data_IF_671232039856
#
_entry.id   IF_671232039856
#
_cell.length_a   1.000
_cell.length_b   1.000
_cell.length_c   1.000
_cell.angle_alpha   90.00
_cell.angle_beta   90.00
_cell.angle_gamma   90.00
#
_symmetry.space_group_name_H-M   'P 1'
#
loop_
_entity.id
_entity.type
_entity.pdbx_description
1 polymer ?
#
# COMPACT_ATOMS: atom_id res chain seq x y z
N UNK A 1 -29.71 -21.38 -20.49
CA UNK A 1 -29.67 -20.15 -19.50
C UNK A 1 -28.37 -20.47 -18.95
N UNK A 2 -27.94 -18.88 -18.89
CA UNK A 2 -26.92 -18.98 -18.18
C UNK A 2 -27.16 -18.49 -16.69
N UNK A 3 -26.38 -19.29 -15.90
CA UNK A 3 -26.30 -19.00 -14.65
C UNK A 3 -26.24 -17.36 -14.11
N UNK A 4 -26.99 -17.28 -13.01
CA UNK A 4 -26.82 -15.71 -12.63
C UNK A 4 -25.19 -15.55 -12.03
N UNK A 5 -24.86 -14.35 -11.69
CA UNK A 5 -23.45 -13.95 -11.42
C UNK A 5 -23.64 -14.50 -10.16
N UNK A 6 -22.87 -15.14 -9.28
CA UNK A 6 -22.77 -15.72 -8.03
C UNK A 6 -22.41 -14.33 -7.10
N UNK A 7 -22.51 -13.46 -7.48
CA UNK A 7 -22.25 -12.07 -6.82
C UNK A 7 -22.96 -10.73 -6.80
N UNK A 8 -23.92 -10.56 -6.66
CA UNK A 8 -24.88 -9.50 -6.53
C UNK A 8 -24.19 -8.28 -6.62
N UNK A 9 -24.54 -6.92 -6.88
CA UNK A 9 -23.80 -5.91 -6.71
C UNK A 9 -23.93 -5.74 -5.20
N UNK A 10 -22.82 -5.13 -4.84
CA UNK A 10 -22.88 -4.42 -3.31
C UNK A 10 -23.69 -3.52 -3.44
N UNK A 11 -24.72 -3.58 -3.01
CA UNK A 11 -25.30 -1.90 -2.85
C UNK A 11 -24.89 -1.19 -1.62
N UNK A 12 -24.42 -0.04 -2.05
CA UNK A 12 -23.75 0.22 -0.91
C UNK A 12 -24.95 0.94 0.45
N UNK A 13 -24.88 0.52 1.09
CA UNK A 13 -25.40 0.35 2.46
C UNK A 13 -25.32 2.25 3.03
N UNK A 14 -26.29 2.55 3.07
CA UNK A 14 -26.19 4.03 3.54
C UNK A 14 -25.76 4.06 5.48
N UNK A 15 -25.37 5.17 5.58
CA UNK A 15 -24.77 4.49 7.36
C UNK A 15 -25.58 4.69 8.31
N UNK A 16 -27.33 5.32 8.37
CA UNK A 16 -28.66 4.86 8.23
C UNK A 16 -28.89 3.00 8.49
N UNK A 17 -28.79 3.01 7.12
CA UNK A 17 -29.04 1.53 7.43
C UNK A 17 -28.18 0.42 8.14
N UNK A 18 -26.99 0.87 7.51
CA UNK A 18 -26.07 0.06 8.48
C UNK A 18 -25.94 -0.17 10.08
N UNK A 19 -26.58 1.07 10.91
CA UNK A 19 -26.82 1.29 11.67
C UNK A 19 -28.07 0.50 12.20
N UNK A 20 -29.77 0.36 11.89
CA UNK A 20 -30.57 -0.50 11.71
C UNK A 20 -29.89 -1.88 11.62
N UNK A 21 -29.29 -2.48 10.76
CA UNK A 21 -28.74 -3.38 10.86
C UNK A 21 -28.03 -4.10 12.16
N UNK A 22 -26.72 -3.50 12.46
CA UNK A 22 -26.35 -3.43 13.37
C UNK A 22 -27.21 -3.47 14.54
N UNK A 23 -28.19 -3.26 15.09
CA UNK A 23 -29.04 -2.99 16.07
C UNK A 23 -29.77 -4.21 15.80
N UNK A 24 -30.74 -4.57 15.09
CA UNK A 24 -30.83 -5.75 14.41
C UNK A 24 -30.19 -6.93 14.85
N UNK A 25 -28.83 -7.57 14.84
CA UNK A 25 -28.33 -8.01 14.86
C UNK A 25 -27.94 -8.74 16.11
N UNK A 26 -27.64 -7.80 17.17
CA UNK A 26 -26.95 -6.65 18.19
C UNK A 26 -28.51 -7.67 19.28
N UNK A 27 -29.43 -7.81 19.63
CA UNK A 27 -30.78 -7.71 19.45
C UNK A 27 -30.84 -9.43 19.28
N UNK A 28 -30.69 -10.47 18.67
CA UNK A 28 -30.82 -11.26 18.02
C UNK A 28 -29.21 -11.92 18.94
N UNK A 29 -28.25 -11.82 18.50
CA UNK A 29 -27.55 -12.64 19.18
C UNK A 29 -27.15 -12.91 20.96
N UNK A 30 -26.76 -13.34 20.85
CA UNK A 30 -26.73 -14.17 22.47
C UNK A 30 -25.99 -12.99 23.05
N UNK A 31 -26.62 -13.07 24.32
CA UNK A 31 -25.61 -11.81 25.42
C UNK A 31 -25.25 -12.83 26.31
N UNK A 32 -23.89 -11.82 26.83
CA UNK A 32 -23.63 -11.00 26.52
C UNK A 32 -23.06 -10.92 25.34
N UNK A 33 -23.10 -9.30 23.83
CA UNK A 33 -22.08 -9.42 23.31
C UNK A 33 -21.88 -8.27 22.89
N UNK A 34 -20.82 -8.05 22.30
CA UNK A 34 -19.73 -7.23 21.61
C UNK A 34 -19.77 -6.13 20.66
N UNK A 35 -21.33 -6.33 20.08
CA UNK A 35 -21.78 -6.03 18.53
C UNK A 35 -21.77 -4.56 18.48
N UNK A 36 -21.49 -3.23 17.95
CA UNK A 36 -21.90 -2.10 18.28
C UNK A 36 -22.84 -2.13 17.65
N UNK A 37 -23.65 -1.18 18.40
CA UNK A 37 -24.78 -0.34 18.23
C UNK A 37 -25.30 0.54 17.09
N UNK A 38 -23.99 0.84 16.73
CA UNK A 38 -24.28 1.92 15.61
C UNK A 38 -23.56 2.49 14.64
N UNK A 39 -23.50 2.74 13.17
CA UNK A 39 -22.40 3.43 12.13
C UNK A 39 -20.98 3.49 12.90
N UNK A 40 -21.45 4.57 13.94
CA UNK A 40 -20.49 5.88 14.67
C UNK A 40 -19.47 4.54 15.57
N UNK A 41 -19.86 3.94 16.29
CA UNK A 41 -19.69 2.48 17.40
C UNK A 41 -19.00 1.65 16.41
N UNK A 42 -19.53 1.15 15.59
CA UNK A 42 -18.66 0.40 14.74
C UNK A 42 -17.15 0.41 13.71
N UNK A 43 -17.14 1.99 13.34
CA UNK A 43 -16.38 2.57 12.89
C UNK A 43 -14.98 2.82 14.18
N UNK A 44 -15.63 3.27 15.29
CA UNK A 44 -14.77 3.24 16.39
C UNK A 44 -13.91 1.89 16.95
N UNK A 45 -14.54 0.94 16.68
CA UNK A 45 -14.17 -0.22 17.17
C UNK A 45 -13.01 -1.00 15.83
N UNK A 46 -13.30 -0.46 14.94
CA UNK A 46 -12.47 -1.39 13.57
C UNK A 46 -11.50 0.11 13.05
N UNK A 47 -11.71 1.26 13.46
CA UNK A 47 -10.81 1.86 13.41
C UNK A 47 -9.20 2.00 13.88
N UNK A 48 -9.10 1.33 15.18
CA UNK A 48 -7.21 1.09 15.37
C UNK A 48 -6.78 -0.27 14.57
N UNK A 49 -7.47 -0.89 13.97
CA UNK A 49 -7.06 -2.14 12.63
C UNK A 49 -7.25 -1.66 11.64
N UNK A 50 -7.55 -0.79 11.14
CA UNK A 50 -7.02 -0.01 9.93
C UNK A 50 -5.86 0.95 9.69
N UNK A 51 -5.58 0.51 8.48
CA UNK A 51 -4.05 1.18 8.23
C UNK A 51 -4.12 2.31 7.99
N UNK A 52 -3.25 3.45 8.79
CA UNK A 52 -3.19 4.80 8.53
C UNK A 52 -2.86 5.17 7.22
N UNK A 53 -4.00 6.46 6.80
CA UNK A 53 -3.61 7.06 5.42
C UNK A 53 -2.90 8.17 5.59
N UNK A 54 -1.36 8.22 5.37
CA UNK A 54 -0.68 9.35 5.61
C UNK A 54 -0.93 10.54 4.15
N UNK A 55 -1.23 11.53 4.45
CA UNK A 55 -1.53 12.46 3.69
C UNK A 55 -0.18 13.35 3.40
N UNK A 56 0.05 13.69 2.24
CA UNK A 56 1.62 14.60 1.63
C UNK A 56 1.07 15.62 0.83
N UNK A 57 1.52 17.07 1.05
CA UNK A 57 1.32 17.96 0.02
C UNK A 57 2.15 17.82 -0.85
N UNK A 58 1.79 18.14 -2.43
CA UNK A 58 3.47 17.74 -3.54
C UNK A 58 3.26 18.86 -4.29
N UNK A 59 4.85 19.17 -4.41
CA UNK A 59 4.88 20.48 -5.80
C UNK A 59 4.43 20.34 -7.17
N UNK A 60 4.47 20.88 -7.61
CA UNK A 60 3.25 20.17 -9.30
C UNK A 60 4.79 20.38 -10.20
N UNK A 61 5.54 20.43 -10.04
CA UNK A 61 7.11 19.86 -10.43
C UNK A 61 6.95 18.94 -10.61
N UNK A 62 6.73 18.47 -9.36
CA UNK A 62 7.39 16.79 -8.73
C UNK A 62 8.73 16.97 -7.78
N UNK A 63 9.18 17.92 -7.78
CA UNK A 63 10.70 18.43 -6.94
C UNK A 63 10.51 17.78 -5.28
N UNK A 64 9.79 17.85 -4.74
CA UNK A 64 10.05 17.44 -3.27
C UNK A 64 8.27 17.58 -2.57
N UNK A 65 7.69 16.51 -1.67
CA UNK A 65 6.82 16.09 -1.19
C UNK A 65 7.01 16.52 0.17
N UNK A 66 5.91 17.05 1.15
CA UNK A 66 5.42 17.73 2.38
C UNK A 66 4.24 17.07 2.89
N UNK A 67 4.81 16.91 4.67
CA UNK A 67 3.78 16.25 5.14
C UNK A 67 2.27 17.18 5.50
N UNK A 68 1.30 16.84 5.64
CA UNK A 68 0.04 17.19 5.58
C UNK A 68 -0.18 18.57 5.80
N UNK A 69 0.59 18.16 8.00
CA UNK A 69 0.45 19.19 8.66
C UNK A 69 1.75 20.33 9.04
N UNK A 70 2.49 19.75 7.90
CA UNK A 70 3.56 20.99 7.50
C UNK A 70 3.17 22.38 7.71
N UNK A 71 3.89 23.50 7.90
CA UNK A 71 2.51 24.82 7.63
C UNK A 71 3.55 25.58 6.33
N UNK A 72 4.67 24.71 5.62
CA UNK A 72 5.10 25.75 4.51
C UNK A 72 4.15 25.41 2.98
N UNK A 73 4.30 26.37 2.52
CA UNK A 73 2.98 26.86 1.44
C UNK A 73 4.02 26.69 0.00
N UNK A 74 5.00 26.80 0.19
CA UNK A 74 5.71 26.90 -1.40
C UNK A 74 6.82 25.84 -1.16
N UNK A 75 7.52 25.23 -2.81
CA UNK A 75 8.23 24.40 -2.62
C UNK A 75 9.43 24.92 -2.18
N UNK A 76 10.50 23.97 -1.50
CA UNK A 76 11.88 25.00 -1.31
C UNK A 76 12.50 24.69 -2.18
N UNK A 77 12.57 23.91 -3.15
CA UNK A 77 13.54 23.67 -4.36
C UNK A 77 13.14 24.55 -5.46
N UNK A 78 11.65 24.92 -6.39
CA UNK A 78 11.50 25.48 -7.34
C UNK A 78 10.78 26.71 -7.15
N UNK A 79 9.93 27.16 -5.49
CA UNK A 79 9.96 28.51 -4.84
C UNK A 79 8.20 28.03 -5.66
N UNK A 80 7.67 27.39 -6.29
CA UNK A 80 6.30 27.25 -6.73
C UNK A 80 5.07 26.93 -5.60
N UNK A 81 4.27 27.49 -5.48
CA UNK A 81 3.81 27.67 -4.56
C UNK A 81 2.59 26.38 -4.92
N UNK A 82 2.70 25.64 -3.40
CA UNK A 82 1.82 24.21 -3.35
C UNK A 82 0.01 24.66 -2.78
N UNK A 83 -0.20 25.65 -3.05
CA UNK A 83 -1.85 25.96 -2.87
C UNK A 83 -2.54 26.73 -3.89
N UNK A 84 -3.72 26.84 -4.02
CA UNK A 84 -4.47 27.34 -4.77
C UNK A 84 -4.55 28.70 -4.60
N UNK A 85 -4.33 30.09 -5.01
CA UNK A 85 -4.50 31.22 -4.57
C UNK A 85 -5.54 31.79 -3.99
N UNK A 86 -7.26 31.18 -4.62
CA UNK A 86 -8.51 31.53 -4.20
C UNK A 86 -8.73 30.52 -3.01
N UNK A 87 -7.80 29.46 -2.75
CA UNK A 87 -8.67 28.52 -1.72
C UNK A 87 -7.25 28.23 -0.89
N UNK A 88 -7.07 27.73 0.40
CA UNK A 88 -6.32 27.08 1.35
C UNK A 88 -5.99 25.70 1.18
N UNK A 89 -6.46 25.24 -0.14
CA UNK A 89 -6.61 23.73 -0.71
C UNK A 89 -5.11 23.64 -1.80
N UNK A 90 -4.73 22.29 -1.69
CA UNK A 90 -3.63 22.06 -2.07
C UNK A 90 -3.41 21.90 -3.46
N UNK A 91 -2.76 21.87 -4.56
CA UNK A 91 -2.92 21.81 -5.54
C UNK A 91 -2.54 20.53 -5.94
N UNK A 92 -1.50 19.95 -5.45
CA UNK A 92 -1.16 18.29 -5.81
C UNK A 92 -1.40 17.98 -4.30
N UNK A 93 -1.85 16.19 -3.96
CA UNK A 93 -1.73 15.45 -2.76
C UNK A 93 -1.45 14.35 -3.36
N UNK A 94 -0.82 13.85 -2.03
CA UNK A 94 -0.46 12.13 -2.26
C UNK A 94 -0.92 11.59 -0.90
N UNK A 95 -1.62 10.04 -1.24
CA UNK A 95 -1.80 9.51 -0.32
C UNK A 95 -0.74 8.07 -0.22
N UNK A 96 -0.53 7.91 0.80
CA UNK A 96 0.63 7.11 1.16
C UNK A 96 -0.45 5.89 2.03
N UNK A 97 0.13 4.50 2.20
CA UNK A 97 -0.72 3.55 2.82
C UNK A 97 0.70 2.78 3.32
N UNK A 98 0.86 3.35 4.79
CA UNK A 98 2.46 2.62 5.31
C UNK A 98 2.40 1.18 4.73
N UNK A 99 3.72 0.22 4.28
CA UNK A 99 4.20 -1.16 4.21
C UNK A 99 4.40 -1.56 4.97
N UNK A 100 4.86 -1.29 5.92
CA UNK A 100 5.58 -1.80 7.92
C UNK A 100 4.20 -2.61 8.28
N UNK A 101 2.86 -1.61 8.59
CA UNK A 101 2.21 -2.19 9.77
C UNK A 101 1.25 -4.02 8.66
N UNK A 102 1.22 -2.95 7.24
CA UNK A 102 0.98 -4.49 6.40
C UNK A 102 1.42 -5.86 6.31
N UNK A 103 3.15 -5.59 6.17
CA UNK A 103 4.29 -6.81 6.31
C UNK A 103 3.82 -7.42 7.84
N UNK A 104 3.76 -6.76 8.86
CA UNK A 104 3.50 -7.40 10.12
C UNK A 104 2.08 -8.05 10.08
N UNK A 105 0.95 -7.94 9.25
CA UNK A 105 -0.29 -8.12 9.42
C UNK A 105 -0.38 -9.67 8.83
N UNK A 106 0.67 -8.96 7.47
CA UNK A 106 1.21 -11.11 6.33
C UNK A 106 1.98 -11.71 7.62
N UNK A 107 2.85 -11.54 8.10
CA UNK A 107 3.37 -12.49 8.75
C UNK A 107 3.22 -12.90 10.61
N UNK A 108 2.25 -12.16 10.97
CA UNK A 108 0.99 -12.39 11.73
C UNK A 108 0.50 -13.44 12.08
N UNK A 109 0.39 -14.42 10.25
CA UNK A 109 -0.14 -15.28 9.99
C UNK A 109 0.66 -16.55 9.55
N UNK A 110 0.25 -17.48 10.79
CA UNK A 110 1.74 -18.77 10.83
C UNK A 110 1.63 -19.26 9.44
N UNK A 111 0.39 -19.73 8.34
CA UNK A 111 0.17 -20.16 7.05
C UNK A 111 0.74 -19.19 6.37
N UNK A 112 0.88 -17.92 6.34
CA UNK A 112 1.15 -16.88 5.04
C UNK A 112 2.37 -16.66 5.39
N UNK A 113 3.06 -16.69 6.83
CA UNK A 113 4.47 -16.24 6.97
C UNK A 113 5.52 -17.27 6.67
N UNK A 114 5.26 -18.74 6.70
CA UNK A 114 5.83 -19.97 5.69
C UNK A 114 5.84 -19.74 4.29
N UNK A 115 4.65 -19.20 3.82
CA UNK A 115 5.00 -19.28 1.79
C UNK A 115 5.81 -17.83 1.74
N UNK A 116 5.79 -16.59 2.44
CA UNK A 116 6.38 -15.85 2.89
C UNK A 116 8.01 -15.83 2.60
N UNK A 117 8.25 -16.38 3.18
CA UNK A 117 9.68 -16.52 4.01
C UNK A 117 10.33 -17.20 2.42
N UNK A 118 11.61 -16.28 2.15
CA UNK A 118 12.51 -17.16 0.95
C UNK A 118 12.92 -18.39 1.74
N UNK A 119 12.21 -19.42 0.80
CA UNK A 119 12.65 -20.85 0.26
C UNK A 119 13.51 -20.91 -0.41
N UNK A 120 14.65 -21.48 -0.01
CA UNK A 120 15.47 -22.15 -1.35
C UNK A 120 14.68 -23.15 -2.56
N UNK A 121 14.84 -22.69 -3.44
CA UNK A 121 13.85 -23.39 -5.08
C UNK A 121 14.81 -24.59 -4.95
N UNK A 122 14.42 -25.91 -4.81
CA UNK A 122 15.67 -26.64 -5.82
C UNK A 122 16.13 -26.53 -6.62
N UNK A 123 17.20 -26.16 -7.26
CA UNK A 123 18.27 -25.94 -8.42
C UNK A 123 18.17 -26.77 -9.28
N UNK A 124 17.44 -27.45 -10.19
CA UNK A 124 17.98 -28.75 -11.04
C UNK A 124 18.34 -27.80 -11.96
N UNK A 125 19.10 -26.70 -12.37
CA UNK A 125 20.03 -26.09 -13.58
C UNK A 125 19.27 -25.39 -14.32
N UNK A 126 17.63 -25.59 -14.27
CA UNK A 126 17.12 -24.30 -14.62
C UNK A 126 16.71 -22.86 -13.66
N UNK A 127 16.92 -22.26 -14.75
CA UNK A 127 16.20 -20.70 -14.29
C UNK A 127 14.64 -20.72 -13.94
N UNK A 128 14.56 -21.06 -12.24
CA UNK A 128 13.50 -21.10 -11.96
C UNK A 128 12.32 -19.94 -10.99
N UNK A 129 12.75 -19.41 -10.30
CA UNK A 129 12.90 -17.58 -10.42
C UNK A 129 13.90 -16.78 -9.82
N UNK A 130 13.56 -15.88 -9.60
CA UNK A 130 14.30 -14.42 -8.98
C UNK A 130 15.48 -14.65 -8.76
N UNK A 131 15.69 -15.51 -7.76
CA UNK A 131 16.36 -16.24 -6.63
C UNK A 131 18.01 -16.41 -8.47
N UNK A 132 17.43 -17.00 -9.07
CA UNK A 132 18.34 -17.88 -10.23
C UNK A 132 18.96 -16.85 -11.17
N UNK A 133 18.56 -15.25 -11.06
CA UNK A 133 19.06 -14.06 -11.96
C UNK A 133 20.34 -14.03 -11.68
N UNK A 134 21.09 -13.90 -12.46
CA UNK A 134 22.42 -13.92 -12.52
C UNK A 134 22.79 -12.08 -11.48
N UNK A 135 22.17 -11.31 -11.50
CA UNK A 135 21.79 -9.74 -10.67
C UNK A 135 21.37 -10.22 -9.15
N UNK A 136 21.04 -10.61 -9.11
CA UNK A 136 20.29 -11.47 -7.80
C UNK A 136 21.97 -11.78 -7.18
N UNK A 137 22.47 -13.03 -7.79
CA UNK A 137 23.60 -14.24 -7.10
C UNK A 137 24.37 -13.22 -7.21
N UNK A 138 24.92 -11.89 -7.80
CA UNK A 138 25.85 -10.88 -8.17
C UNK A 138 26.08 -9.67 -6.65
N UNK A 139 24.74 -9.69 -6.71
CA UNK A 139 24.50 -9.08 -5.65
C UNK A 139 24.64 -9.73 -4.12
N UNK A 140 24.35 -10.93 -4.15
CA UNK A 140 24.20 -11.47 -3.09
C UNK A 140 25.65 -11.94 -2.58
N UNK A 141 26.76 -12.40 -3.70
CA UNK A 141 27.84 -12.24 -3.73
C UNK A 141 28.92 -11.08 -3.11
N UNK A 142 28.50 -10.18 -3.63
CA UNK A 142 28.90 -8.27 -3.42
C UNK A 142 28.43 -8.19 -1.83
N UNK A 143 27.60 -8.90 -1.01
CA UNK A 143 27.28 -9.04 0.47
C UNK A 143 26.31 -7.73 0.64
N UNK A 144 25.44 -7.52 -0.48
CA UNK A 144 24.43 -6.68 -0.10
C UNK A 144 23.80 -6.95 1.23
N UNK A 145 23.54 -8.63 1.38
CA UNK A 145 23.29 -8.98 2.52
C UNK A 145 23.46 -9.81 3.69
N UNK A 146 24.54 -9.01 3.63
CA UNK A 146 25.79 -9.37 4.59
C UNK A 146 25.34 -9.28 6.29
N UNK A 147 24.55 -8.38 7.10
CA UNK A 147 23.92 -8.22 8.01
C UNK A 147 22.75 -9.29 8.51
N UNK A 148 21.96 -9.90 7.09
CA UNK A 148 20.67 -10.62 7.38
C UNK A 148 21.11 -12.05 6.86
N UNK A 149 20.72 -13.13 7.78
CA UNK A 149 20.63 -14.30 7.17
C UNK A 149 19.55 -14.04 5.72
N UNK A 150 19.97 -14.28 4.42
CA UNK A 150 19.42 -14.39 3.44
C UNK A 150 17.91 -14.84 3.50
N UNK A 151 18.02 -16.22 4.06
CA UNK A 151 16.70 -16.81 4.59
C UNK A 151 16.14 -15.58 5.18
N UNK A 152 16.15 -14.95 5.82
CA UNK A 152 15.21 -14.20 6.32
C UNK A 152 14.77 -13.00 5.79
N UNK A 153 15.50 -12.50 4.88
CA UNK A 153 14.66 -11.71 3.36
C UNK A 153 13.23 -11.44 2.62
N UNK A 154 13.05 -10.49 3.18
CA UNK A 154 11.74 -10.27 2.63
C UNK A 154 11.26 -9.59 1.15
N UNK A 155 11.42 -10.83 -0.02
CA UNK A 155 11.76 -9.58 -1.56
C UNK A 155 10.80 -9.22 -1.74
N UNK A 156 10.62 -7.78 -2.27
CA UNK A 156 9.29 -7.29 -2.37
C UNK A 156 9.95 -6.86 -4.03
N UNK A 157 8.56 -6.96 -5.25
CA UNK A 157 8.95 -6.31 -6.62
C UNK A 157 8.38 -5.04 -6.62
N UNK A 158 8.33 -3.98 -6.93
CA UNK A 158 7.96 -2.17 -6.89
C UNK A 158 7.59 -2.50 -8.63
N UNK A 159 5.98 -2.25 -9.13
CA UNK A 159 5.61 -2.00 -9.94
C UNK A 159 4.83 -0.08 -9.59
N UNK A 160 5.55 0.71 -10.74
CA UNK A 160 5.38 1.97 -11.07
C UNK A 160 4.88 2.26 -12.70
N UNK A 161 3.64 2.01 -12.90
CA UNK A 161 3.11 2.24 -14.29
C UNK A 161 2.00 3.73 -14.42
N UNK A 162 2.01 3.97 -15.89
CA UNK A 162 0.94 5.61 -15.80
C UNK A 162 -0.33 4.87 -15.82
N UNK A 163 -1.24 4.80 -15.56
CA UNK A 163 -2.45 4.69 -15.95
C UNK A 163 -3.73 5.71 -15.84
N UNK A 164 -4.55 5.76 -16.92
CA UNK A 164 -5.46 6.67 -17.30
C UNK A 164 -7.22 6.52 -17.06
N UNK A 165 -7.33 5.67 -15.83
CA UNK A 165 -8.68 5.71 -15.71
C UNK A 165 -9.88 6.04 -16.24
N UNK A 166 -9.98 7.39 -16.63
CA UNK A 166 -10.95 8.35 -17.37
C UNK A 166 -10.54 8.68 -18.54
N UNK A 167 -9.71 7.76 -18.87
CA UNK A 167 -9.33 8.34 -20.62
C UNK A 167 -10.93 8.97 -21.27
N UNK A 168 -12.12 8.76 -21.01
CA UNK A 168 -13.50 8.86 -21.81
C UNK A 168 -14.32 10.17 -20.93
N UNK A 169 -13.49 10.65 -19.98
CA UNK A 169 -13.92 11.82 -19.26
C UNK A 169 -13.37 13.49 -19.62
N UNK A 170 -14.22 14.28 -19.66
CA UNK A 170 -13.57 15.52 -19.52
C UNK A 170 -12.08 15.89 -18.58
N UNK A 171 -12.52 14.98 -17.75
CA UNK A 171 -11.00 15.30 -16.81
C UNK A 171 -9.82 14.09 -16.71
N UNK A 172 -9.85 14.33 -17.99
CA UNK A 172 -8.50 13.30 -18.04
C UNK A 172 -7.29 12.90 -17.07
N UNK A 173 -6.88 13.06 -16.34
CA UNK A 173 -5.92 12.70 -15.15
C UNK A 173 -4.87 11.70 -15.28
N UNK A 174 -3.66 11.65 -15.38
CA UNK A 174 -2.79 10.52 -15.39
C UNK A 174 -2.71 10.33 -13.73
N UNK A 175 -2.32 8.76 -13.45
CA UNK A 175 -2.03 8.36 -12.08
C UNK A 175 -1.52 7.13 -12.41
N UNK A 176 0.15 7.35 -11.42
CA UNK A 176 0.72 6.57 -11.23
C UNK A 176 1.04 5.69 -9.70
N UNK A 177 -0.35 4.67 -9.71
CA UNK A 177 0.02 3.61 -9.06
C UNK A 177 1.11 3.27 -8.22
N UNK A 178 1.59 3.07 -6.98
CA UNK A 178 2.88 2.23 -6.91
C UNK A 178 2.57 1.24 -6.07
N UNK A 179 2.61 0.06 -6.54
CA UNK A 179 2.03 -1.28 -6.11
C UNK A 179 3.27 -2.22 -6.05
N UNK A 180 3.34 -2.87 -4.66
CA UNK A 180 4.36 -4.09 -4.07
C UNK A 180 3.74 -5.24 -4.53
N UNK A 181 4.41 -6.35 -4.79
CA UNK A 181 4.04 -7.68 -4.51
C UNK A 181 5.09 -8.40 -4.40
N UNK A 182 4.38 -9.48 -3.74
CA UNK A 182 5.49 -10.23 -2.90
C UNK A 182 6.26 -11.25 -4.12
N UNK A 183 7.25 -10.94 -4.23
CA UNK A 183 8.13 -12.00 -4.74
C UNK A 183 8.77 -13.30 -4.73
N UNK A 184 8.89 -13.67 -3.41
CA UNK A 184 8.62 -14.93 -3.13
C UNK A 184 7.31 -16.25 -3.09
N UNK A 185 6.31 -15.36 -3.54
CA UNK A 185 4.70 -16.34 -3.80
C UNK A 185 4.92 -16.91 -4.76
N UNK A 186 4.41 -17.94 -4.87
CA UNK A 186 4.73 -18.60 -6.08
C UNK A 186 4.02 -18.01 -7.48
N UNK A 187 4.70 -18.21 -8.83
CA UNK A 187 4.35 -17.45 -10.11
C UNK A 187 2.94 -17.44 -10.30
N UNK A 188 1.92 -18.57 -10.00
CA UNK A 188 0.48 -18.63 -10.47
C UNK A 188 -0.42 -17.26 -9.22
N UNK A 189 0.50 -17.35 -8.11
CA UNK A 189 -0.34 -16.36 -7.25
C UNK A 189 0.29 -15.20 -7.10
N UNK A 190 1.41 -14.35 -7.64
CA UNK A 190 1.88 -13.67 -6.72
C UNK A 190 1.47 -12.52 -7.76
N UNK A 191 0.84 -12.85 -8.80
CA UNK A 191 0.63 -11.47 -10.05
C UNK A 191 -0.85 -11.28 -10.01
N UNK A 192 -1.28 -11.87 -8.67
CA UNK A 192 -3.39 -11.77 -8.84
C UNK A 192 -3.44 -10.79 -7.95
N UNK A 193 -4.68 -9.95 -7.84
CA UNK A 193 -5.29 -9.12 -7.49
C UNK A 193 -4.76 -8.86 -5.92
N UNK A 194 -4.66 -9.82 -4.76
CA UNK A 194 -5.00 -10.42 -3.92
C UNK A 194 -3.46 -9.92 -2.70
N UNK A 195 -2.42 -10.64 -3.71
CA UNK A 195 -0.67 -10.65 -3.28
C UNK A 195 -0.78 -9.16 -3.30
N UNK A 196 -0.86 -8.16 -3.96
CA UNK A 196 -0.79 -6.96 -4.66
C UNK A 196 -1.05 -5.83 -3.45
N UNK A 197 0.20 -5.07 -3.38
CA UNK A 197 -0.26 -4.12 -2.35
C UNK A 197 0.02 -2.18 -3.12
N UNK A 198 -1.07 -2.09 -3.28
CA UNK A 198 -1.13 -0.72 -3.55
C UNK A 198 -0.35 -0.18 -2.22
N UNK A 199 0.82 1.07 -2.43
CA UNK A 199 1.01 1.49 -1.61
C UNK A 199 0.79 2.94 -1.54
N UNK A 200 0.61 3.77 -2.78
CA UNK A 200 0.36 5.19 -2.69
C UNK A 200 -0.46 5.23 -4.67
N UNK A 201 -0.74 6.17 -4.55
CA UNK A 201 -1.30 7.10 -6.06
C UNK A 201 -0.45 7.89 -6.66
N UNK A 202 0.42 7.99 -7.20
CA UNK A 202 0.66 9.43 -7.70
C UNK A 202 -0.05 10.05 -8.34
N UNK A 203 -0.19 11.29 -8.12
CA UNK A 203 -1.18 12.30 -9.27
C UNK A 203 -0.45 12.76 -10.75
N UNK A 204 -0.69 12.19 -11.44
CA UNK A 204 -0.15 12.85 -12.43
C UNK A 204 -0.35 14.40 -13.01
N UNK A 205 0.72 15.18 -13.67
CA UNK A 205 0.51 16.80 -13.93
C UNK A 205 -0.65 16.87 -15.29
N UNK A 206 -1.82 16.43 -14.67
CA UNK A 206 -2.91 16.92 -15.56
C UNK A 206 -2.83 15.30 -16.38
N UNK A 207 -2.87 15.45 -17.42
CA UNK A 207 -2.82 14.33 -18.32
C UNK A 207 -1.23 13.81 -19.12
N UNK A 208 -0.56 14.55 -18.33
CA UNK A 208 1.00 14.21 -18.24
C UNK A 208 1.42 13.58 -17.11
N UNK A 209 2.17 12.49 -17.33
CA UNK A 209 3.15 11.79 -16.27
C UNK A 209 3.70 12.59 -15.13
N UNK A 210 3.99 12.21 -13.99
CA UNK A 210 4.56 12.88 -12.92
C UNK A 210 6.66 13.35 -13.31
N UNK A 211 6.64 14.38 -13.34
CA UNK A 211 7.99 14.50 -13.59
C UNK A 211 9.32 13.94 -13.21
N UNK A 212 9.53 13.21 -11.99
CA UNK A 212 10.10 12.50 -11.16
C UNK A 212 9.06 11.90 -10.64
N UNK A 213 9.31 10.36 -10.56
CA UNK A 213 9.13 9.82 -9.06
C UNK A 213 9.80 9.26 -7.58
N UNK A 214 11.10 10.08 -7.93
CA UNK A 214 12.06 10.04 -6.48
C UNK A 214 11.74 10.47 -5.63
N UNK A 215 10.44 11.77 -5.02
CA UNK A 215 10.06 12.28 -3.87
C UNK A 215 9.24 10.81 -3.26
N UNK A 216 8.40 10.44 -4.02
CA UNK A 216 7.08 9.83 -3.94
C UNK A 216 8.19 7.97 -3.53
N UNK A 217 8.96 7.51 -4.67
CA UNK A 217 9.77 6.61 -3.77
C UNK A 217 10.86 6.25 -2.48
N UNK A 218 11.31 7.71 -2.22
CA UNK A 218 11.79 8.11 -1.30
C UNK A 218 10.76 7.81 0.05
N UNK A 219 9.57 8.01 0.23
CA UNK A 219 8.88 8.23 1.67
C UNK A 219 8.72 6.34 1.76
N UNK A 220 8.37 5.47 0.76
CA UNK A 220 8.72 3.90 0.29
C UNK A 220 10.02 3.74 0.83
N UNK A 221 10.89 4.02 0.61
CA UNK A 221 12.33 3.87 1.20
C UNK A 221 12.57 3.70 2.16
N UNK A 222 12.50 5.25 2.72
CA UNK A 222 13.23 5.97 4.11
C UNK A 222 11.73 4.99 4.88
N UNK A 223 11.02 4.48 4.91
CA UNK A 223 9.95 3.88 5.52
C UNK A 223 10.24 2.27 6.22
N UNK A 224 10.85 1.70 4.74
CA UNK A 224 11.43 0.40 5.08
C UNK A 224 13.22 0.54 5.12
N UNK A 225 13.63 1.36 4.93
CA UNK A 225 15.43 1.37 5.90
C UNK A 225 14.92 1.33 7.47
N UNK A 226 14.45 2.59 7.54
CA UNK A 226 13.93 2.95 9.14
C UNK A 226 13.51 1.76 9.97
N UNK A 227 13.05 1.24 9.58
CA UNK A 227 12.20 -0.08 10.23
C UNK A 227 13.13 -1.32 10.33
N UNK A 228 14.09 -1.62 9.34
CA UNK A 228 14.53 -2.68 8.97
C UNK A 228 15.82 -2.60 10.27
N UNK A 229 16.32 -1.48 10.51
CA UNK A 229 17.69 -1.00 11.60
C UNK A 229 16.50 -1.33 13.01
N UNK A 230 15.00 -1.75 13.13
CA UNK A 230 14.71 -1.72 14.52
C UNK A 230 14.25 -2.75 14.96
N UNK A 231 14.47 -4.22 13.87
CA UNK A 231 14.55 -5.13 14.03
C UNK A 231 14.68 -6.21 14.99
N UNK A 232 15.74 -5.42 16.14
CA UNK A 232 15.82 -5.68 17.59
C UNK A 232 14.88 -5.92 18.58
N UNK A 233 13.41 -4.71 17.92
CA UNK A 233 12.38 -4.42 19.15
C UNK A 233 11.08 -5.68 18.75
N UNK A 234 10.87 -6.21 17.93
CA UNK A 234 9.86 -7.42 17.17
C UNK A 234 10.05 -8.49 18.04
N UNK A 235 11.11 -8.42 19.47
CA UNK A 235 11.36 -9.72 20.06
C UNK A 235 10.16 -9.52 20.95
N UNK A 236 9.22 -8.40 21.45
CA UNK A 236 8.61 -8.23 23.06
C UNK A 236 7.22 -8.05 22.53
N UNK A 237 6.35 -8.87 21.50
CA UNK A 237 5.12 -8.74 21.33
C UNK A 237 4.85 -10.05 21.03
#
# INVERSE_FOLDING_TARGET
>A
MAPAPLNPPLCPMSKAALTECLQHEKRIMPQPNYLPASYKEAVKMIKPSLIPIKQYKCCVNDCKIYPMNDSIRECTICNESLLYKDSNRCKKTFSYMPVVPRLARWFGTKNLAKILYAKKLDTNGKLCDYTDGQIFQAELNNGIFKDTDVEHCVPLALFTDGVNPNKNNAAQKSMWPIILTWISLPQEIRYLLGPMMMVGIIPGNGRKEPKSLDPYITILVDELLSNMECTESLQLM
#
